data_IF_334065558996
#
_entry.id   IF_334065558996
#
_cell.length_a   1.000
_cell.length_b   1.000
_cell.length_c   1.000
_cell.angle_alpha   90.00
_cell.angle_beta   90.00
_cell.angle_gamma   90.00
#
_symmetry.space_group_name_H-M   'P 1'
#
loop_
_entity.id
_entity.type
_entity.pdbx_description
1 polymer ?
#
# COMPACT_ATOMS: atom_id res chain seq x y z
N UNK A 1 -0.35 6.86 -15.33
CA UNK A 1 -0.41 5.92 -16.73
C UNK A 1 -1.60 5.06 -15.45
N UNK A 2 -1.34 3.86 -15.02
CA UNK A 2 -2.16 3.28 -14.26
C UNK A 2 -3.19 3.76 -13.51
N UNK A 3 -3.12 4.83 -12.52
CA UNK A 3 -4.35 6.01 -12.34
C UNK A 3 -5.28 6.22 -13.02
N UNK A 4 -5.12 6.60 -14.24
CA UNK A 4 -6.25 7.38 -15.25
C UNK A 4 -6.97 6.08 -15.71
N UNK A 5 -6.09 4.82 -15.69
CA UNK A 5 -6.51 4.10 -16.33
C UNK A 5 -8.00 3.21 -15.26
N UNK A 6 -7.47 3.09 -13.76
CA UNK A 6 -8.59 2.89 -12.62
C UNK A 6 -10.01 3.71 -12.70
N UNK A 7 -9.42 5.17 -13.04
CA UNK A 7 -10.73 6.34 -13.05
C UNK A 7 -11.24 5.99 -14.21
N UNK A 8 -10.74 5.65 -15.33
CA UNK A 8 -11.73 4.75 -16.07
C UNK A 8 -12.51 3.84 -16.30
N UNK A 9 -11.65 2.99 -15.67
CA UNK A 9 -12.70 1.65 -15.42
C UNK A 9 -13.59 2.00 -14.21
N UNK A 10 -13.38 3.22 -13.60
CA UNK A 10 -14.85 3.52 -12.70
C UNK A 10 -15.73 4.32 -13.68
N UNK A 11 -15.60 4.78 -14.19
CA UNK A 11 -16.71 5.99 -15.00
C UNK A 11 -17.39 4.52 -16.11
N UNK A 12 -16.73 3.74 -16.03
CA UNK A 12 -17.32 2.34 -17.03
C UNK A 12 -18.16 1.69 -16.35
N UNK A 13 -18.18 1.53 -15.01
CA UNK A 13 -18.89 0.69 -14.02
C UNK A 13 -20.56 0.70 -14.40
N UNK A 14 -20.90 1.92 -14.14
CA UNK A 14 -22.24 1.77 -14.43
C UNK A 14 -22.71 1.18 -15.95
N UNK A 15 -22.28 0.99 -16.83
CA UNK A 15 -22.25 0.39 -18.29
C UNK A 15 -21.73 -0.62 -18.67
N UNK A 16 -21.20 -1.45 -17.60
CA UNK A 16 -20.29 -2.95 -18.44
C UNK A 16 -21.53 -3.91 -17.88
N UNK A 17 -21.56 -4.47 -19.12
CA UNK A 17 -22.36 -5.40 -19.35
C UNK A 17 -21.69 -6.92 -19.74
N UNK A 18 -21.10 -7.65 -18.94
CA UNK A 18 -20.41 -9.15 -19.28
C UNK A 18 -21.13 -10.35 -20.05
N UNK A 19 -22.69 -9.79 -19.72
CA UNK A 19 -23.60 -11.34 -20.22
C UNK A 19 -24.40 -11.08 -21.32
N UNK A 20 -24.24 -9.68 -21.95
CA UNK A 20 -25.51 -8.92 -22.41
C UNK A 20 -27.07 -8.79 -22.31
N UNK A 21 -27.11 -8.61 -20.88
CA UNK A 21 -28.59 -8.56 -20.50
C UNK A 21 -28.84 -7.56 -20.35
N UNK A 22 -27.71 -6.16 -20.12
CA UNK A 22 -27.76 -5.11 -19.70
C UNK A 22 -26.60 -4.98 -18.37
N UNK A 23 -26.48 -3.83 -17.99
CA UNK A 23 -25.79 -3.64 -16.95
C UNK A 23 -25.18 -4.31 -15.92
N UNK A 24 -24.49 -4.99 -15.18
CA UNK A 24 -24.42 -5.88 -14.20
C UNK A 24 -23.71 -5.51 -12.69
N UNK A 25 -23.25 -4.39 -12.91
CA UNK A 25 -22.27 -3.91 -11.49
C UNK A 25 -22.86 -2.65 -11.06
N UNK A 26 -22.79 -2.98 -9.52
CA UNK A 26 -23.20 -1.57 -8.95
C UNK A 26 -22.80 -0.46 -8.32
N UNK A 27 -22.54 0.30 -9.07
CA UNK A 27 -21.83 2.13 -9.09
C UNK A 27 -21.87 2.51 -7.85
N UNK A 28 -23.18 2.25 -7.18
CA UNK A 28 -22.95 2.72 -5.86
C UNK A 28 -22.17 1.73 -4.69
N UNK A 29 -21.73 0.89 -4.85
CA UNK A 29 -21.27 -0.57 -4.10
C UNK A 29 -20.08 -0.77 -4.68
N UNK A 30 -18.94 0.07 -4.80
CA UNK A 30 -17.69 -0.21 -5.80
C UNK A 30 -16.74 -0.19 -3.98
N UNK A 31 -15.97 -1.22 -3.97
CA UNK A 31 -14.60 -0.81 -2.73
C UNK A 31 -13.57 -1.51 -3.12
N UNK A 32 -12.41 -0.96 -2.97
CA UNK A 32 -11.29 -0.99 -3.72
C UNK A 32 -10.06 -1.63 -2.90
N UNK A 33 -9.55 -2.72 -2.96
CA UNK A 33 -8.05 -3.18 -2.30
C UNK A 33 -6.98 -3.03 -3.46
N UNK A 34 -5.96 -2.53 -2.36
CA UNK A 34 -4.83 -2.72 -3.72
C UNK A 34 -3.58 -3.15 -2.26
N UNK A 35 -2.67 -4.15 -3.43
CA UNK A 35 -1.64 -4.82 -2.51
C UNK A 35 -0.47 -4.56 -3.28
N UNK A 36 0.29 -4.05 -2.23
CA UNK A 36 2.32 -3.11 -2.98
C UNK A 36 1.66 -2.51 -3.80
N UNK A 37 2.45 -2.46 -4.85
CA UNK A 37 1.95 -1.73 -6.62
C UNK A 37 0.89 -0.91 -6.44
N UNK A 38 0.26 -2.21 -6.32
CA UNK A 38 -1.47 -1.60 -6.40
C UNK A 38 -1.93 -1.00 -4.87
N UNK A 39 -1.33 -1.12 -4.32
CA UNK A 39 -1.89 -0.16 -2.80
C UNK A 39 -1.38 1.13 -2.87
N UNK A 40 0.16 0.93 -3.95
CA UNK A 40 0.78 2.55 -3.99
C UNK A 40 -0.22 3.31 -5.23
N UNK A 41 -0.30 2.35 -6.42
CA UNK A 41 -0.95 2.82 -7.29
C UNK A 41 -2.33 3.73 -6.74
N UNK A 42 -3.17 2.14 -6.30
CA UNK A 42 -4.54 2.52 -5.54
C UNK A 42 -4.55 3.41 -4.94
N UNK A 43 -3.81 4.50 -3.93
CA UNK A 43 -3.68 5.22 -3.40
C UNK A 43 -4.32 6.65 -3.87
N UNK A 44 -3.61 6.66 -5.13
CA UNK A 44 -3.81 7.35 -6.15
C UNK A 44 -5.21 7.58 -6.48
N UNK A 45 -5.62 6.55 -7.14
CA UNK A 45 -6.92 6.12 -7.78
C UNK A 45 -7.94 6.82 -7.01
N UNK A 46 -8.10 6.22 -5.44
CA UNK A 46 -8.91 6.64 -4.60
C UNK A 46 -9.20 7.82 -3.53
N UNK A 47 -7.39 8.83 -4.17
CA UNK A 47 -7.62 10.40 -3.61
C UNK A 47 -8.52 10.71 -4.31
N UNK A 48 -8.95 9.96 -5.62
CA UNK A 48 -9.42 10.93 -7.11
C UNK A 48 -11.00 10.47 -7.19
N UNK A 49 -11.14 9.02 -6.64
CA UNK A 49 -12.34 8.45 -7.09
C UNK A 49 -13.42 8.98 -6.89
N UNK A 50 -15.01 8.96 -7.39
CA UNK A 50 -16.04 9.63 -6.73
C UNK A 50 -16.92 8.09 -6.25
N UNK A 51 -16.43 7.08 -6.78
CA UNK A 51 -17.42 5.80 -6.54
C UNK A 51 -16.99 4.91 -5.27
N UNK A 52 -16.18 4.78 -5.56
CA UNK A 52 -15.47 4.09 -4.04
C UNK A 52 -15.50 4.08 -3.01
N UNK A 53 -16.20 3.37 -1.81
CA UNK A 53 -16.92 3.78 -0.62
C UNK A 53 -15.99 3.18 0.27
N UNK A 54 -15.41 2.43 -0.01
CA UNK A 54 -14.01 2.04 1.33
C UNK A 54 -13.23 1.74 0.17
N UNK A 55 -11.72 1.60 0.60
CA UNK A 55 -10.28 0.78 0.61
C UNK A 55 -9.63 0.49 1.72
N UNK A 56 -8.84 -0.30 1.23
CA UNK A 56 -8.05 -1.69 1.58
C UNK A 56 -6.66 -1.42 1.33
N UNK A 57 -5.48 -0.77 1.40
CA UNK A 57 -4.33 -0.53 1.33
C UNK A 57 -3.44 -1.44 1.85
N UNK A 58 -2.80 -2.58 1.04
CA UNK A 58 -2.19 -3.77 2.17
C UNK A 58 -0.65 -3.48 1.74
N UNK A 59 0.01 -3.51 2.87
CA UNK A 59 1.98 -3.64 2.69
C UNK A 59 2.04 -1.97 0.77
N UNK A 60 1.47 -0.85 0.96
CA UNK A 60 1.98 0.18 0.24
C UNK A 60 2.91 1.00 0.89
N UNK A 61 3.74 1.90 0.33
CA UNK A 61 4.12 2.87 0.86
C UNK A 61 4.47 4.17 -0.11
N UNK A 62 4.44 5.38 0.33
CA UNK A 62 4.54 6.82 -0.29
C UNK A 62 6.79 7.16 -0.43
N UNK A 63 6.83 8.11 -1.25
CA UNK A 63 7.81 8.68 -1.86
C UNK A 63 8.65 7.69 -2.29
N UNK A 64 8.13 7.28 -3.27
CA UNK A 64 8.84 6.17 -4.03
C UNK A 64 9.99 5.51 -4.16
N UNK A 65 10.93 6.78 -4.78
CA UNK A 65 12.48 6.70 -4.56
C UNK A 65 13.13 6.07 -3.32
N UNK A 66 12.61 7.03 -2.43
CA UNK A 66 13.48 6.69 -0.67
C UNK A 66 12.93 5.46 -0.56
N UNK A 67 11.80 5.01 -0.90
CA UNK A 67 10.98 3.46 -0.60
C UNK A 67 11.86 2.50 -1.44
N UNK A 68 12.35 2.48 -2.44
CA UNK A 68 12.94 1.79 -3.27
C UNK A 68 13.93 1.86 -2.89
N UNK A 69 14.85 2.61 -2.62
CA UNK A 69 16.42 2.83 -2.29
C UNK A 69 16.69 1.85 -0.78
N UNK A 70 15.45 2.02 0.02
CA UNK A 70 15.22 1.60 1.56
C UNK A 70 15.09 0.03 1.52
N UNK A 71 14.03 -0.68 0.43
CA UNK A 71 14.39 -1.95 0.06
C UNK A 71 15.17 -2.92 -0.09
N UNK A 72 14.71 -4.39 0.73
CA UNK A 72 15.62 -5.17 0.85
C UNK A 72 15.73 -5.95 -0.47
N UNK A 73 14.57 -6.06 -1.01
CA UNK A 73 14.46 -6.80 -2.51
C UNK A 73 14.94 -5.56 -3.60
N UNK A 74 14.77 -4.64 -3.76
CA UNK A 74 15.11 -3.84 -5.25
C UNK A 74 16.11 -2.78 -4.91
N UNK A 75 16.68 -2.51 -3.50
CA UNK A 75 17.63 -1.06 -3.13
C UNK A 75 19.42 -1.84 -3.86
N UNK A 76 19.35 -2.70 -3.21
CA UNK A 76 21.02 -3.42 -4.29
C UNK A 76 21.07 -3.49 -6.02
N UNK A 77 19.30 -4.06 -5.98
CA UNK A 77 19.72 -4.17 -7.15
C UNK A 77 19.72 -2.91 -8.56
N UNK A 78 18.56 -1.86 -7.92
CA UNK A 78 19.00 -0.61 -8.48
C UNK A 78 20.22 -0.03 -8.10
N UNK A 79 20.85 0.01 -7.48
CA UNK A 79 22.39 0.40 -6.75
C UNK A 79 23.42 -0.66 -8.00
N UNK A 80 23.57 -1.75 -8.42
CA UNK A 80 23.58 -2.33 -9.09
C UNK A 80 23.28 -2.13 -10.39
N UNK A 81 22.64 -1.82 -10.98
CA UNK A 81 21.81 -1.20 -12.09
C UNK A 81 22.57 0.14 -12.52
N UNK A 82 22.56 0.94 -11.92
CA UNK A 82 23.04 2.09 -12.18
C UNK A 82 24.65 2.32 -12.01
N UNK A 83 25.41 1.61 -11.32
CA UNK A 83 26.83 1.19 -11.04
C UNK A 83 27.09 0.67 -12.38
N UNK A 84 26.25 -0.19 -13.09
CA UNK A 84 26.66 -0.63 -14.53
C UNK A 84 26.55 0.09 -15.62
N UNK A 85 25.22 0.69 -15.80
CA UNK A 85 24.80 2.08 -16.56
C UNK A 85 25.95 3.21 -16.56
N UNK A 86 27.03 3.54 -15.46
CA UNK A 86 27.66 4.46 -15.04
C UNK A 86 29.33 3.77 -15.92
N UNK A 87 29.14 2.66 -15.61
CA UNK A 87 30.31 2.02 -15.73
C UNK A 87 31.30 1.84 -14.52
N UNK A 88 31.04 2.30 -13.36
CA UNK A 88 31.48 2.11 -11.68
C UNK A 88 30.99 1.38 -11.32
N UNK A 89 31.63 0.55 -10.15
CA UNK A 89 31.19 -0.17 -9.61
C UNK A 89 31.06 0.65 -8.08
N UNK A 90 30.02 0.32 -7.35
CA UNK A 90 29.33 0.99 -6.04
C UNK A 90 30.28 1.21 -4.98
N UNK A 91 31.42 0.01 -5.25
CA UNK A 91 32.96 0.38 -4.22
C UNK A 91 33.46 1.95 -4.89
N UNK A 92 33.24 2.63 -5.97
CA UNK A 92 33.79 3.45 -6.59
C UNK A 92 33.40 4.96 -5.76
N UNK A 93 34.41 5.80 -5.08
CA UNK A 93 34.33 7.00 -4.24
C UNK A 93 33.34 7.87 -5.32
N UNK A 94 33.05 7.88 -6.60
CA UNK A 94 32.20 8.56 -7.03
C UNK A 94 30.77 8.35 -7.73
N UNK A 95 30.68 6.71 -6.68
CA UNK A 95 29.55 6.33 -6.51
C UNK A 95 28.12 6.69 -6.19
N UNK A 96 28.61 7.51 -5.14
CA UNK A 96 27.84 7.95 -4.38
C UNK A 96 27.12 9.38 -5.16
N UNK A 97 27.49 9.92 -5.81
CA UNK A 97 27.26 11.13 -6.60
C UNK A 97 26.28 11.02 -7.67
N UNK A 98 26.95 9.82 -8.53
CA UNK A 98 26.65 9.27 -9.30
C UNK A 98 24.85 8.83 -9.04
N UNK A 99 24.99 7.89 -8.13
CA UNK A 99 23.49 7.07 -7.71
C UNK A 99 22.61 8.49 -7.40
N UNK A 100 23.32 9.90 -6.27
CA UNK A 100 22.46 11.04 -5.82
C UNK A 100 21.86 11.56 -7.10
N UNK A 101 22.11 11.60 -8.12
CA UNK A 101 21.84 12.13 -9.78
C UNK A 101 21.18 11.87 -9.78
N UNK A 102 21.58 9.73 -10.17
CA UNK A 102 20.02 9.66 -10.80
C UNK A 102 18.86 9.34 -9.52
N UNK A 103 18.75 9.55 -8.63
CA UNK A 103 17.96 9.40 -7.51
C UNK A 103 16.94 10.82 -7.94
N UNK A 104 17.43 12.12 -7.90
CA UNK A 104 17.39 13.22 -7.93
C UNK A 104 16.28 13.41 -9.54
N UNK A 105 17.17 12.47 -10.40
CA UNK A 105 16.21 12.51 -12.11
C UNK A 105 15.31 11.78 -12.01
N UNK A 106 14.95 10.17 -11.34
CA UNK A 106 14.40 9.56 -10.80
C UNK A 106 13.00 10.32 -10.41
N UNK A 107 12.95 10.67 -9.19
CA UNK A 107 12.18 11.21 -8.60
C UNK A 107 11.44 12.31 -9.41
N UNK A 108 12.09 12.67 -10.69
CA UNK A 108 11.32 13.73 -11.15
C UNK A 108 10.37 12.88 -12.14
N UNK A 109 10.47 11.78 -12.61
CA UNK A 109 9.65 10.70 -13.50
C UNK A 109 8.69 10.20 -12.56
N UNK A 110 9.07 10.20 -11.17
CA UNK A 110 7.90 9.37 -10.64
C UNK A 110 7.08 10.06 -9.65
N UNK A 111 7.44 11.74 -9.51
CA UNK A 111 6.59 12.55 -8.57
C UNK A 111 5.43 12.56 -8.79
N UNK A 112 4.54 12.78 -9.46
CA UNK A 112 3.01 12.80 -10.49
C UNK A 112 2.63 11.85 -9.94
N UNK A 113 3.29 10.63 -9.58
CA UNK A 113 2.82 9.37 -9.57
C UNK A 113 2.92 9.00 -7.83
N UNK A 114 3.03 9.72 -7.25
CA UNK A 114 3.62 9.47 -5.69
C UNK A 114 2.56 9.52 -4.72
N UNK A 115 2.25 8.86 -3.93
CA UNK A 115 1.20 8.71 -2.74
C UNK A 115 1.45 10.10 -1.78
N UNK A 116 2.58 10.59 -1.47
CA UNK A 116 2.68 12.04 -0.79
C UNK A 116 2.44 12.82 -1.73
N UNK A 117 1.84 13.12 -3.00
CA UNK A 117 1.56 14.06 -3.42
C UNK A 117 -0.23 14.45 -3.57
N UNK A 118 -0.59 12.87 -3.63
CA UNK A 118 -1.87 12.76 -3.30
C UNK A 118 -2.45 12.80 -2.49
N UNK A 119 -1.98 12.24 -1.22
CA UNK A 119 -2.42 12.59 0.29
C UNK A 119 -3.50 13.81 0.66
N UNK A 120 -3.02 14.59 0.52
CA UNK A 120 -4.00 15.65 0.85
C UNK A 120 -5.04 15.60 0.57
N UNK A 121 -5.13 15.77 -0.93
CA UNK A 121 -6.18 14.76 -1.76
C UNK A 121 -7.60 14.06 -1.33
N UNK A 122 -6.51 12.89 -0.71
CA UNK A 122 -6.99 11.77 -0.23
C UNK A 122 -7.40 12.36 1.17
N UNK A 123 -7.32 13.10 1.89
CA UNK A 123 -8.41 13.31 3.04
C UNK A 123 -9.29 14.00 3.07
N UNK A 124 -9.36 15.30 1.76
CA UNK A 124 -10.29 15.72 1.40
C UNK A 124 -11.75 14.59 0.84
N UNK A 125 -11.39 13.88 -0.22
CA UNK A 125 -11.90 13.07 -0.84
C UNK A 125 -12.58 11.64 0.58
N UNK A 126 -12.34 12.06 1.72
CA UNK A 126 -12.95 11.68 2.70
C UNK A 126 -13.08 10.05 2.65
N UNK A 127 -12.72 9.03 1.88
CA UNK A 127 -12.93 7.93 1.57
C UNK A 127 -12.14 6.52 2.48
N UNK A 128 -13.00 6.12 3.49
CA UNK A 128 -13.05 5.23 4.60
C UNK A 128 -12.06 4.24 3.82
N UNK A 129 -10.49 4.23 4.97
CA UNK A 129 -9.30 3.83 4.05
C UNK A 129 -8.82 2.91 5.43
N UNK A 130 -8.58 1.46 4.86
CA UNK A 130 -7.91 0.83 5.93
C UNK A 130 -6.62 0.84 5.32
N UNK A 131 -5.42 0.88 5.89
CA UNK A 131 -4.28 0.47 5.67
C UNK A 131 -3.25 -0.49 6.74
N UNK A 132 -3.00 -1.48 5.95
CA UNK A 132 -2.31 -2.53 6.56
C UNK A 132 -0.44 -2.64 6.10
N UNK A 133 0.04 -3.10 7.40
CA UNK A 133 1.62 -3.26 7.24
C UNK A 133 2.12 -4.21 8.12
N UNK A 134 3.03 -5.41 7.73
CA UNK A 134 3.34 -6.45 7.79
C UNK A 134 4.82 -5.94 8.48
N UNK A 135 4.64 -6.24 9.98
CA UNK A 135 6.34 -5.66 10.44
C UNK A 135 7.57 -6.20 9.74
N UNK A 136 8.48 -5.77 9.25
CA UNK A 136 9.97 -6.12 8.45
C UNK A 136 9.62 -6.63 7.20
N UNK A 137 8.40 -5.94 6.26
CA UNK A 137 8.40 -6.28 4.81
C UNK A 137 9.92 -5.64 4.28
N UNK A 138 10.37 -7.23 3.91
CA UNK A 138 11.67 -6.97 2.83
C UNK A 138 11.28 -6.11 0.93
N UNK A 139 10.03 -5.80 0.89
CA UNK A 139 9.87 -5.29 -0.37
C UNK A 139 9.28 -3.61 -0.06
N UNK A 140 8.67 -3.53 0.71
CA UNK A 140 7.98 -2.28 0.92
C UNK A 140 8.74 -2.16 2.37
N UNK A 141 9.66 -1.25 2.31
CA UNK A 141 9.61 -0.74 3.98
C UNK A 141 8.66 0.27 4.92
N UNK A 142 8.67 -0.62 6.24
CA UNK A 142 7.73 0.17 7.00
C UNK A 142 8.16 1.86 7.11
N UNK A 143 9.50 1.66 7.01
CA UNK A 143 10.05 3.45 6.95
C UNK A 143 11.68 3.41 6.50
N UNK A 144 12.53 4.45 6.33
CA UNK A 144 13.51 4.66 5.51
C UNK A 144 13.91 5.68 6.85
N UNK A 145 15.30 5.38 7.16
CA UNK A 145 16.21 6.08 8.19
C UNK A 145 16.87 7.70 7.14
N UNK A 146 16.59 7.26 5.92
CA UNK A 146 17.66 8.22 5.30
C UNK A 146 16.48 9.28 4.14
N UNK A 147 15.76 8.27 4.20
CA UNK A 147 13.88 9.08 3.29
C UNK A 147 13.20 9.30 4.57
N UNK A 148 13.10 9.84 5.30
CA UNK A 148 11.82 10.25 6.52
C UNK A 148 10.20 10.05 5.61
N UNK A 149 10.14 10.47 4.71
CA UNK A 149 8.66 10.37 4.45
C UNK A 149 8.63 9.20 3.55
N UNK A 150 8.94 7.85 3.02
CA UNK A 150 9.47 6.68 2.97
C UNK A 150 8.81 6.17 3.02
N UNK A 151 7.96 4.93 2.57
CA UNK A 151 7.38 3.69 3.78
C UNK A 151 6.41 3.68 4.17
N UNK A 152 5.64 2.75 4.43
CA UNK A 152 4.00 2.76 4.64
C UNK A 152 3.73 3.56 6.11
N UNK A 153 4.45 3.57 7.16
CA UNK A 153 4.46 4.32 8.02
C UNK A 153 4.10 6.06 7.99
N UNK A 154 5.26 6.55 6.94
CA UNK A 154 5.13 8.04 6.78
C UNK A 154 3.71 7.74 6.03
N UNK A 155 3.19 7.07 4.86
CA UNK A 155 1.81 7.06 4.23
C UNK A 155 1.01 7.36 5.37
N UNK A 156 0.98 6.04 6.33
CA UNK A 156 -0.64 6.15 7.55
C UNK A 156 -0.22 7.69 7.96
N UNK A 157 0.98 8.36 8.15
CA UNK A 157 0.73 9.91 8.92
C UNK A 157 0.51 10.50 7.37
N UNK A 158 0.80 10.66 6.64
CA UNK A 158 0.28 11.56 5.51
C UNK A 158 -1.46 11.04 5.17
N UNK A 159 -1.98 10.00 5.49
CA UNK A 159 -3.34 9.88 5.45
C UNK A 159 -3.64 10.14 6.93
N UNK A 160 -3.00 10.75 7.53
CA UNK A 160 -4.18 10.97 9.37
C UNK A 160 -4.75 9.44 9.79
N UNK A 161 -4.29 8.27 9.72
CA UNK A 161 -4.36 6.97 9.77
C UNK A 161 -4.09 7.28 11.51
N UNK A 162 -5.72 6.57 12.00
CA UNK A 162 -5.39 5.76 13.52
C UNK A 162 -5.20 4.29 13.60
N UNK A 163 -4.02 4.59 14.09
CA UNK A 163 -3.55 2.82 14.87
C UNK A 163 -4.52 1.99 15.20
N UNK A 164 -5.03 1.08 14.80
CA UNK A 164 -5.71 -0.09 15.39
C UNK A 164 -4.62 -0.85 16.77
N UNK A 165 -4.83 -0.95 17.87
CA UNK A 165 -4.26 -1.63 19.34
C UNK A 165 -4.32 -2.91 19.09
N UNK A 166 -2.95 -3.38 19.57
CA UNK A 166 -2.82 -4.86 19.90
C UNK A 166 -3.34 -4.94 21.24
N UNK A 167 -4.49 -4.02 22.04
CA UNK A 167 -5.23 -4.21 22.96
C UNK A 167 -6.82 -4.17 22.94
N UNK A 168 -6.81 -3.80 21.59
CA UNK A 168 -8.76 -3.76 20.93
C UNK A 168 -9.13 -5.18 20.59
N UNK A 169 -9.92 -6.22 21.28
CA UNK A 169 -10.02 -7.25 20.54
C UNK A 169 -11.67 -6.98 20.60
N UNK A 170 -12.09 -7.37 18.62
CA UNK A 170 -13.10 -7.68 18.27
C UNK A 170 -13.59 -6.05 17.62
N UNK A 171 -14.70 -5.33 17.61
CA UNK A 171 -14.86 -4.57 16.66
C UNK A 171 -14.10 -3.06 17.39
N UNK A 172 -13.40 -2.53 16.08
CA UNK A 172 -12.71 -1.43 16.42
C UNK A 172 -13.56 -0.53 15.56
N UNK A 173 -14.12 0.24 16.05
CA UNK A 173 -14.72 2.10 15.16
C UNK A 173 -13.61 2.78 14.58
N UNK A 174 -13.75 3.03 13.46
CA UNK A 174 -13.11 4.07 12.84
C UNK A 174 -13.12 4.03 11.18
N UNK A 175 -13.12 5.12 10.78
CA UNK A 175 -13.02 5.09 8.81
C UNK A 175 -11.63 5.24 8.56
N UNK A 176 -10.75 5.52 9.24
CA UNK A 176 -9.25 6.03 8.96
C UNK A 176 -8.72 5.15 9.56
N UNK A 177 -8.13 3.63 9.29
CA UNK A 177 -7.43 2.75 10.15
C UNK A 177 -6.23 2.17 9.80
N UNK A 178 -5.04 1.98 10.57
CA UNK A 178 -3.92 1.66 10.04
C UNK A 178 -3.99 0.35 11.22
N UNK A 179 -3.70 -0.71 10.70
CA UNK A 179 -3.09 -2.18 10.99
C UNK A 179 -1.71 -2.73 10.84
N UNK A 180 -1.46 -3.09 11.93
CA UNK A 180 0.46 -3.35 11.80
C UNK A 180 0.16 -4.93 12.46
N UNK A 181 0.98 -5.45 11.69
CA UNK A 181 1.01 -6.57 11.86
C UNK A 181 2.28 -7.34 12.50
N UNK A 182 2.53 -7.79 13.43
CA UNK A 182 3.81 -8.10 14.00
C UNK A 182 4.19 -9.45 13.38
N UNK A 183 3.73 -10.22 12.65
CA UNK A 183 4.47 -11.66 11.89
C UNK A 183 4.17 -11.20 10.42
N UNK A 184 4.60 -12.21 9.68
CA UNK A 184 3.63 -12.35 7.97
C UNK A 184 5.22 -11.79 7.27
N UNK A 185 4.92 -11.86 5.75
CA UNK A 185 5.41 -11.37 4.57
C UNK A 185 5.12 -10.32 3.91
N UNK A 186 5.28 -9.99 3.05
CA UNK A 186 5.02 -9.23 2.24
C UNK A 186 3.78 -9.60 1.42
N UNK A 187 3.57 -10.82 1.23
CA UNK A 187 2.98 -11.33 0.33
C UNK A 187 1.96 -12.22 0.98
N UNK A 188 1.52 -11.79 2.67
CA UNK A 188 0.76 -12.44 3.89
C UNK A 188 -0.51 -12.35 3.35
N UNK A 189 -1.24 -11.28 2.98
CA UNK A 189 -2.72 -10.94 2.91
C UNK A 189 -3.04 -11.80 1.77
N UNK A 190 -2.29 -12.47 0.62
CA UNK A 190 -2.64 -13.05 -0.41
C UNK A 190 -2.61 -14.96 -0.50
N UNK A 191 -1.40 -15.07 0.49
CA UNK A 191 -0.93 -16.75 0.57
C UNK A 191 -0.26 -16.89 2.26
N UNK A 192 -1.09 -17.81 2.97
CA UNK A 192 -0.50 -18.25 3.86
C UNK A 192 0.83 -18.18 4.32
N UNK A 193 1.84 -18.65 3.12
CA UNK A 193 3.19 -19.41 2.56
C UNK A 193 4.39 -18.53 3.11
N UNK A 194 5.03 -18.92 4.33
CA UNK A 194 6.44 -18.85 4.61
C UNK A 194 7.56 -18.87 3.83
N UNK A 195 8.47 -18.82 4.19
CA UNK A 195 9.84 -18.34 3.17
C UNK A 195 10.15 -19.33 2.70
N UNK A 196 9.68 -20.80 3.23
CA UNK A 196 9.99 -21.96 2.24
C UNK A 196 9.16 -22.54 1.85
N UNK A 197 8.11 -21.99 1.51
CA UNK A 197 6.59 -22.47 1.40
C UNK A 197 5.37 -23.12 1.55
N UNK A 198 6.12 -23.49 2.95
CA UNK A 198 4.85 -24.17 3.56
C UNK A 198 3.79 -23.05 4.36
N UNK A 199 2.81 -23.41 4.70
CA UNK A 199 1.66 -22.15 5.26
C UNK A 199 2.27 -22.07 6.63
N UNK A 200 3.03 -21.00 6.85
CA UNK A 200 3.64 -20.90 8.36
C UNK A 200 2.93 -19.37 8.57
N UNK A 201 1.82 -19.10 7.68
CA UNK A 201 0.87 -17.78 8.02
C UNK A 201 -0.27 -17.66 8.19
N UNK A 202 -0.71 -18.95 8.36
CA UNK A 202 -2.17 -19.22 8.37
C UNK A 202 -3.15 -18.06 8.83
N UNK A 203 -2.67 -18.01 10.38
CA UNK A 203 -3.25 -17.36 11.47
C UNK A 203 -3.49 -15.41 10.90
N UNK A 204 -1.98 -15.09 10.41
CA UNK A 204 -2.18 -13.52 9.90
C UNK A 204 -2.98 -13.81 8.85
N UNK A 205 -2.95 -14.04 8.23
CA UNK A 205 -3.42 -14.40 6.59
C UNK A 205 -4.77 -14.24 6.91
N UNK A 206 -5.23 -14.93 7.96
CA UNK A 206 -6.59 -14.79 8.41
C UNK A 206 -7.20 -13.83 8.75
N UNK A 207 -6.76 -12.99 9.77
CA UNK A 207 -6.68 -12.06 10.41
C UNK A 207 -6.50 -10.69 9.63
N UNK A 208 -5.63 -10.27 8.62
CA UNK A 208 -5.19 -9.74 7.59
C UNK A 208 -6.86 -9.66 6.59
N UNK A 209 -7.58 -10.81 6.52
CA UNK A 209 -8.76 -11.04 5.16
C UNK A 209 -9.86 -10.82 5.98
N UNK A 210 -9.90 -11.10 7.35
CA UNK A 210 -11.02 -10.42 8.47
C UNK A 210 -11.22 -9.24 8.50
N UNK A 211 -10.12 -8.74 8.62
CA UNK A 211 -10.22 -7.08 8.96
C UNK A 211 -10.56 -6.42 7.69
N UNK A 212 -9.82 -6.66 6.74
CA UNK A 212 -10.37 -6.37 5.34
C UNK A 212 -12.01 -6.59 5.08
N UNK A 213 -12.07 -7.60 5.38
CA UNK A 213 -13.88 -8.08 4.92
C UNK A 213 -14.82 -7.54 5.62
N UNK A 214 -14.87 -7.33 7.07
CA UNK A 214 -15.07 -6.90 8.24
C UNK A 214 -15.20 -5.24 7.78
N UNK A 215 -14.19 -4.68 7.56
CA UNK A 215 -14.11 -3.52 7.48
C UNK A 215 -15.19 -2.95 5.94
N UNK A 216 -14.93 -3.58 4.70
CA UNK A 216 -15.99 -3.31 3.53
C UNK A 216 -17.62 -3.99 3.90
N UNK A 217 -17.68 -4.87 4.85
CA UNK A 217 -18.83 -5.09 5.27
C UNK A 217 -19.70 -4.08 6.26
N UNK A 218 -18.80 -3.18 6.41
CA UNK A 218 -19.43 -1.81 7.50
C UNK A 218 -19.49 -0.53 6.30
N UNK A 219 -18.95 -0.88 5.38
CA UNK A 219 -18.46 0.30 4.53
C UNK A 219 -17.45 1.49 4.86
N UNK A 220 -16.66 0.79 5.51
CA UNK A 220 -15.61 1.31 6.36
C UNK A 220 -15.79 1.88 7.55
N UNK A 221 -16.96 1.56 8.42
CA UNK A 221 -16.55 2.35 9.44
C UNK A 221 -16.12 1.51 10.52
N UNK A 222 -16.13 0.34 10.29
CA UNK A 222 -15.08 -0.41 11.74
C UNK A 222 -14.75 -1.82 10.94
N UNK A 223 -13.71 -2.44 11.52
CA UNK A 223 -13.24 -3.69 11.72
C UNK A 223 -13.49 -4.25 12.51
N UNK A 224 -12.71 -6.06 12.66
CA UNK A 224 -13.18 -6.82 13.56
C UNK A 224 -11.37 -7.54 13.72
N UNK A 225 -11.12 -7.25 14.89
CA UNK A 225 -9.96 -8.21 15.31
C UNK A 225 -10.26 -9.15 16.13
N UNK A 226 -9.95 -10.40 15.48
CA UNK A 226 -10.06 -11.80 15.87
C UNK A 226 -9.29 -12.06 17.13
N UNK A 227 -7.97 -12.00 16.84
CA UNK A 227 -6.30 -12.17 17.51
C UNK A 227 -5.83 -10.63 17.69
N UNK A 228 -5.72 -9.94 18.78
CA UNK A 228 -5.20 -9.15 18.55
C UNK A 228 -3.50 -9.31 19.39
N UNK A 229 -3.16 -10.17 19.42
CA UNK A 229 -1.72 -10.52 19.51
C UNK A 229 -1.09 -10.70 18.53
N UNK A 230 -1.62 -10.81 17.26
CA UNK A 230 -1.07 -10.66 15.93
C UNK A 230 -0.63 -9.03 15.40
N UNK A 231 -1.33 -8.06 16.38
CA UNK A 231 -0.81 -7.31 16.24
C UNK A 231 0.05 -6.18 16.70
N UNK A 232 1.00 -5.36 16.56
CA UNK A 232 1.95 -4.11 16.77
C UNK A 232 1.30 -3.01 16.82
N UNK A 233 1.79 -2.24 17.64
CA UNK A 233 1.21 -0.79 18.38
C UNK A 233 2.29 0.56 17.66
#
# INVERSE_FOLDING_TARGET
QATFDLLQLEKAIPYMDVDGGGPDFDANNVTFIGHSLGGIVGSNFVAYSDLVKAAALVNPGTAIVGLLDASLAFGDRIRGGVAAGAGIPVTDPAFPGTYASFQFAAQTVLDSGDPANTAAYALVNNVPTLLMQNLNDSVVPNSSPTAPISGTEPMARLLDLTVVSATDPGQVVGSRLFTKLNLGLHSTLLTPAGPSGPADFLNVTTEMQTQVASFFATGGAALVVTDPTLLDD
#
